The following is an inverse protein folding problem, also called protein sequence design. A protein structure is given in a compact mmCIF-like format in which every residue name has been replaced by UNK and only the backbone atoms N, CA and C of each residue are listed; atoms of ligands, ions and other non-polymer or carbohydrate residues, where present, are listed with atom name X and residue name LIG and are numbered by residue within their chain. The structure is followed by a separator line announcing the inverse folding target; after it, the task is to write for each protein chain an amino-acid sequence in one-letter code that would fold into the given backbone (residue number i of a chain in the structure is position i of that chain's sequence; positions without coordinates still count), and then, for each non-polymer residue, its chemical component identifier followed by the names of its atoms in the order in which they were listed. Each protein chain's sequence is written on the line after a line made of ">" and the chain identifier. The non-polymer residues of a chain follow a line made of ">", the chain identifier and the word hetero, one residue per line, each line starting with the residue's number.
data_IF_580098605698
#
_entry.id   IF_580098605698
#
_cell.length_a   1.000
_cell.length_b   1.000
_cell.length_c   1.000
_cell.angle_alpha   90.00
_cell.angle_beta   90.00
_cell.angle_gamma   90.00
#
_symmetry.space_group_name_H-M   'P 1'
#
loop_
_entity.id
_entity.type
_entity.pdbx_description
1 polymer ?
#
# COMPACT_ATOMS: atom_id res chain seq x y z
N UNK A 1 -8.04 3.28 -15.04
CA UNK A 1 -9.32 4.01 -13.82
C UNK A 1 -8.97 4.36 -12.59
N UNK A 2 -9.29 5.47 -12.02
CA UNK A 2 -8.92 5.57 -10.66
C UNK A 2 -10.16 6.17 -9.95
N UNK A 3 -10.03 5.91 -8.28
CA UNK A 3 -10.59 6.70 -7.57
C UNK A 3 -9.69 7.74 -6.68
N UNK A 4 -11.03 8.36 -6.27
CA UNK A 4 -10.56 9.74 -5.34
C UNK A 4 -10.87 9.49 -3.94
N UNK A 5 -10.50 10.42 -3.41
CA UNK A 5 -11.27 11.08 -1.79
C UNK A 5 -10.75 8.99 -1.03
N UNK A 6 -10.07 8.83 -1.26
CA UNK A 6 -9.96 7.32 -0.31
C UNK A 6 -9.15 8.07 1.20
N UNK A 7 -9.18 6.56 2.06
CA UNK A 7 -8.13 7.16 3.30
C UNK A 7 -7.83 6.02 3.73
N UNK A 8 -6.29 6.10 3.47
CA UNK A 8 -5.12 5.14 3.78
C UNK A 8 -4.96 5.09 5.10
N UNK A 9 -4.98 3.64 5.41
CA UNK A 9 -4.31 3.15 6.38
C UNK A 9 -3.43 2.36 6.46
N UNK A 10 -2.27 1.99 7.10
CA UNK A 10 -1.26 1.17 7.07
C UNK A 10 -1.96 0.08 7.93
N UNK A 11 -1.80 -1.55 8.07
CA UNK A 11 -1.67 -2.37 8.94
C UNK A 11 -0.75 -3.59 9.25
N UNK A 12 -1.14 -4.46 10.42
CA UNK A 12 -0.02 -5.80 10.10
C UNK A 12 -1.59 -6.73 9.49
N UNK A 13 -0.44 -7.54 9.25
CA UNK A 13 -1.30 -8.94 8.47
C UNK A 13 -0.77 -10.11 8.76
N UNK A 14 -1.21 -11.11 9.15
CA UNK A 14 -0.61 -12.49 9.93
C UNK A 14 0.36 -12.73 8.29
N UNK A 15 -0.04 -13.05 7.02
CA UNK A 15 0.74 -13.44 5.84
C UNK A 15 2.03 -12.09 5.98
N UNK A 16 2.33 -10.84 5.99
CA UNK A 16 2.61 -10.25 6.20
C UNK A 16 4.11 -10.71 7.15
N UNK A 17 3.64 -10.75 8.43
CA UNK A 17 4.45 -11.46 9.65
C UNK A 17 5.07 -12.76 9.42
N UNK A 18 4.53 -14.13 8.70
CA UNK A 18 5.23 -14.53 7.67
C UNK A 18 6.26 -14.63 6.87
N UNK A 19 5.62 -14.01 6.23
CA UNK A 19 6.99 -13.10 5.33
C UNK A 19 7.96 -12.69 5.59
N UNK A 20 7.81 -11.96 6.62
CA UNK A 20 9.11 -11.20 7.66
C UNK A 20 9.73 -12.12 7.96
N UNK A 21 9.42 -13.32 8.44
CA UNK A 21 10.13 -13.96 9.42
C UNK A 21 11.03 -15.16 8.52
N UNK A 22 10.13 -15.37 6.91
CA UNK A 22 11.01 -16.26 5.71
C UNK A 22 11.93 -15.27 4.85
N UNK A 23 11.70 -13.91 5.37
CA UNK A 23 12.85 -13.27 4.61
C UNK A 23 12.22 -11.85 4.27
N UNK A 24 13.25 -10.89 4.80
CA UNK A 24 12.32 -8.85 4.55
C UNK A 24 12.95 -9.31 2.50
N UNK A 25 13.55 -9.57 1.86
CA UNK A 25 13.82 -9.31 0.72
C UNK A 25 13.78 -10.52 -0.23
N UNK A 26 12.28 -11.53 0.37
CA UNK A 26 11.89 -12.73 -0.85
C UNK A 26 11.03 -11.93 -1.77
N UNK A 27 10.22 -12.81 -2.17
CA UNK A 27 8.99 -12.50 -3.23
C UNK A 27 7.94 -12.84 -2.34
N UNK A 28 7.57 -13.36 -1.31
CA UNK A 28 6.79 -13.97 -0.19
C UNK A 28 6.63 -12.39 0.32
N UNK A 29 7.67 -11.57 0.71
CA UNK A 29 7.63 -10.52 1.42
C UNK A 29 6.74 -9.52 0.53
N UNK A 30 7.06 -9.42 -1.27
CA UNK A 30 6.47 -8.33 -2.45
C UNK A 30 5.17 -8.98 -1.80
N UNK A 31 4.57 -10.07 -1.86
CA UNK A 31 3.20 -10.91 -2.18
C UNK A 31 2.38 -10.76 -1.21
N UNK A 32 2.87 -10.69 0.09
CA UNK A 32 2.54 -10.05 1.46
C UNK A 32 2.29 -9.25 2.14
N UNK A 33 3.14 -7.91 1.41
CA UNK A 33 2.99 -6.34 1.75
C UNK A 33 3.31 -5.50 0.77
N UNK A 34 3.82 -5.54 -0.41
CA UNK A 34 3.51 -4.80 -1.59
C UNK A 34 1.93 -5.06 -2.07
N UNK A 35 1.16 -5.17 -1.34
CA UNK A 35 -0.29 -4.57 -2.08
C UNK A 35 -1.40 -3.93 -1.00
N UNK A 36 -2.40 -3.24 -1.67
CA UNK A 36 -3.14 -2.51 -1.47
C UNK A 36 -4.63 -3.38 -1.33
N UNK A 37 -5.14 -3.19 0.07
CA UNK A 37 -6.58 -4.02 0.00
C UNK A 37 -7.43 -3.18 -0.26
N UNK A 38 -8.29 -3.45 -0.63
CA UNK A 38 -10.07 -2.78 -0.66
C UNK A 38 -11.43 -3.06 -0.29
N UNK A 39 -12.15 -1.87 -0.05
CA UNK A 39 -13.55 -2.39 0.32
C UNK A 39 -14.05 -2.91 -1.03
N UNK A 40 -15.09 -4.17 -0.97
CA UNK A 40 -15.37 -4.54 -2.33
C UNK A 40 -15.84 -3.78 -3.06
N UNK A 41 -17.03 -2.72 -2.65
CA UNK A 41 -17.52 -2.00 -3.44
C UNK A 41 -16.47 -0.77 -3.99
N UNK A 42 -16.04 -0.31 -3.43
CA UNK A 42 -14.19 0.07 -4.22
C UNK A 42 -13.42 -0.28 -5.01
N UNK A 43 -13.38 -1.69 -4.99
CA UNK A 43 -12.71 -2.32 -5.89
C UNK A 43 -13.69 -2.56 -7.27
N UNK A 44 -14.59 -2.63 -6.58
CA UNK A 44 -15.59 -2.23 -8.40
C UNK A 44 -15.46 -1.70 -9.15
N UNK A 45 -15.47 -0.48 -8.10
CA UNK A 45 -15.47 1.26 -8.93
C UNK A 45 -13.87 1.78 -9.82
N UNK A 46 -13.35 0.43 -9.30
CA UNK A 46 -11.55 0.63 -9.58
C UNK A 46 -11.61 -0.09 -11.25
N UNK A 47 -12.52 -0.91 -10.95
CA UNK A 47 -12.53 -1.37 -12.20
C UNK A 47 -11.63 -2.64 -13.18
N UNK A 48 -10.93 -3.17 -11.53
CA UNK A 48 -9.92 -4.09 -12.29
C UNK A 48 -9.87 -5.88 -11.52
N UNK A 49 -8.93 -6.54 -12.14
CA UNK A 49 -8.63 -7.83 -11.48
C UNK A 49 -7.48 -8.05 -10.40
N UNK A 50 -8.17 -8.47 -9.35
CA UNK A 50 -7.21 -8.69 -8.16
C UNK A 50 -5.75 -9.45 -8.60
N UNK A 51 -4.66 -8.45 -8.27
CA UNK A 51 -3.32 -8.77 -8.52
C UNK A 51 -2.39 -7.63 -9.35
N UNK A 52 -3.91 -7.20 -10.02
CA UNK A 52 -3.68 -5.55 -10.99
C UNK A 52 -2.72 -5.13 -10.67
N UNK A 53 -1.69 -4.12 -10.46
CA UNK A 53 -0.83 -3.22 -10.12
C UNK A 53 -1.97 -1.94 -10.07
N UNK A 54 -1.29 -1.21 -8.97
CA UNK A 54 -2.20 0.31 -8.62
C UNK A 54 -1.47 1.48 -8.53
N UNK A 55 -1.21 2.49 -8.65
CA UNK A 55 -0.43 3.34 -8.26
C UNK A 55 -1.53 4.38 -6.94
N UNK A 56 -0.65 3.99 -5.54
CA UNK A 56 -1.57 4.62 -4.60
C UNK A 56 -0.61 6.29 -4.32
N UNK A 57 -1.13 7.37 -4.38
CA UNK A 57 -0.75 8.77 -4.13
C UNK A 57 -1.30 9.14 -2.94
N UNK A 58 -0.45 9.93 -2.25
CA UNK A 58 -0.50 10.74 -1.17
C UNK A 58 0.00 11.91 -1.74
N UNK A 59 -0.55 12.98 -0.85
CA UNK A 59 0.26 14.31 -0.53
C UNK A 59 1.94 13.86 -0.13
N UNK A 60 2.40 13.00 0.39
CA UNK A 60 3.53 12.36 0.94
C UNK A 60 4.11 11.71 -0.12
N UNK A 61 4.11 11.56 -1.08
CA UNK A 61 4.39 10.51 -2.50
C UNK A 61 3.77 9.19 -3.09
N UNK A 62 4.07 8.37 -3.65
CA UNK A 62 3.52 7.85 -4.39
C UNK A 62 4.25 6.31 -4.25
N UNK A 63 3.78 5.41 -4.54
CA UNK A 63 3.99 3.83 -4.43
C UNK A 63 3.10 2.97 -5.33
N UNK A 64 3.25 2.32 -6.27
CA UNK A 64 2.78 0.78 -6.87
C UNK A 64 2.72 -0.65 -5.91
N UNK A 65 1.65 -0.86 -6.57
CA UNK A 65 1.75 -2.73 -5.30
C UNK A 65 0.77 -3.04 -6.03
N UNK A 66 0.33 -4.30 -5.40
CA UNK A 66 -0.71 -5.05 -5.96
C UNK A 66 -2.09 -5.01 -5.59
N UNK A 67 -3.12 -4.72 -6.33
CA UNK A 67 -4.20 -4.53 -5.86
C UNK A 67 -5.22 -5.98 -5.32
N UNK A 68 -5.76 -5.96 -4.14
CA UNK A 68 -6.55 -6.62 -3.89
C UNK A 68 -7.68 -6.69 -3.15
N UNK A 69 -8.95 -7.34 -2.94
CA UNK A 69 -9.89 -7.21 -2.38
C UNK A 69 -9.78 -7.81 -0.56
N UNK A 70 -10.26 -6.83 0.26
CA UNK A 70 -10.42 -7.37 1.49
C UNK A 70 -11.30 -8.09 2.32
N UNK A 71 -11.00 -9.28 3.21
CA UNK A 71 -11.82 -10.34 3.67
C UNK A 71 -12.60 -9.85 4.79
N UNK A 72 -11.98 -8.58 5.40
CA UNK A 72 -12.53 -8.12 6.75
C UNK A 72 -13.77 -7.31 6.28
N UNK A 73 -14.96 -6.89 7.20
CA UNK A 73 -16.44 -6.40 7.10
C UNK A 73 -16.05 -5.05 5.89
N UNK A 74 -17.27 -4.78 5.47
CA UNK A 74 -17.56 -2.85 4.59
C UNK A 74 -16.51 -2.03 5.30
N UNK A 75 -15.72 -1.98 4.45
CA UNK A 75 -15.51 -0.37 4.86
C UNK A 75 -15.11 0.47 3.80
N UNK A 76 -15.87 0.90 2.92
CA UNK A 76 -16.08 1.80 1.89
C UNK A 76 -15.31 3.06 1.84
N UNK A 77 -14.73 3.48 1.38
CA UNK A 77 -13.92 4.64 1.08
C UNK A 77 -12.37 4.42 1.85
N UNK A 78 -12.30 3.27 2.76
CA UNK A 78 -10.84 2.89 3.39
C UNK A 78 -10.15 2.22 2.54
N UNK A 79 -8.91 2.59 2.19
CA UNK A 79 -7.76 1.23 1.96
C UNK A 79 -6.76 0.66 2.51
N UNK A 80 -6.17 -0.46 2.80
CA UNK A 80 -5.04 -0.22 3.46
C UNK A 80 -3.84 -0.89 2.83
N UNK A 81 -2.65 -0.82 3.38
CA UNK A 81 -1.42 -1.47 2.62
C UNK A 81 -0.52 -2.06 3.94
N UNK A 82 -0.14 -3.28 3.96
CA UNK A 82 0.49 -3.94 4.77
C UNK A 82 1.66 -2.96 5.37
N UNK A 83 2.13 -3.01 6.35
CA UNK A 83 3.25 -2.25 7.35
C UNK A 83 4.80 -2.67 6.53
N UNK A 84 5.53 -1.96 5.74
CA UNK A 84 6.85 -1.90 5.00
C UNK A 84 6.99 -0.86 4.03
N UNK A 85 8.22 -1.29 3.75
CA UNK A 85 8.65 0.04 2.68
C UNK A 85 7.99 0.32 1.73
N UNK A 86 7.28 -0.43 0.89
CA UNK A 86 5.79 0.14 -0.32
C UNK A 86 4.75 1.06 0.50
N UNK A 87 4.56 0.53 2.20
CA UNK A 87 3.91 1.76 2.52
C UNK A 87 4.30 3.18 2.87
N UNK A 88 5.45 2.81 3.31
CA UNK A 88 6.34 4.12 4.11
C UNK A 88 6.50 5.33 2.77
N UNK A 89 6.40 4.97 1.49
CA UNK A 89 6.28 5.81 0.38
C UNK A 89 5.42 7.02 0.13
N UNK A 90 4.32 6.32 0.85
CA UNK A 90 3.26 7.25 0.79
C UNK A 90 2.52 7.46 2.70
N UNK A 91 3.53 7.27 3.42
CA UNK A 91 2.83 7.81 4.76
C UNK A 91 3.40 9.12 4.88
N UNK A 92 2.80 10.34 5.79
CA UNK A 92 2.88 11.44 6.42
C UNK A 92 4.27 11.05 7.28
N UNK A 93 5.51 11.98 6.93
CA UNK A 93 6.61 11.60 8.11
C UNK A 93 6.42 12.32 8.91
N UNK A 94 5.08 13.66 9.33
CA UNK A 94 5.15 14.16 10.08
C UNK A 94 5.05 14.01 11.73
N UNK A 95 5.89 13.77 12.51
CA UNK A 95 4.94 13.20 13.92
C UNK A 95 4.66 13.95 14.63
N UNK A 96 4.16 15.17 14.65
CA UNK A 96 3.35 16.44 15.26
C UNK A 96 3.70 16.25 16.73
N UNK A 97 5.11 16.60 16.90
CA UNK A 97 6.25 16.74 17.91
C UNK A 97 5.78 15.71 19.13
N UNK A 98 5.19 14.18 18.79
CA UNK A 98 5.16 13.21 19.53
C UNK A 98 6.02 12.42 19.04
N UNK A 99 6.91 12.04 17.97
CA UNK A 99 8.29 11.04 17.81
C UNK A 99 7.65 10.03 16.94
N UNK A 100 6.06 10.25 16.72
CA UNK A 100 5.67 9.08 15.78
C UNK A 100 5.22 9.46 14.58
N UNK A 101 5.21 8.98 13.62
CA UNK A 101 5.04 9.83 12.28
C UNK A 101 3.20 9.02 11.91
N UNK A 102 2.16 9.67 11.24
CA UNK A 102 1.41 9.40 10.48
C UNK A 102 0.83 8.45 10.20
N UNK A 103 0.30 7.03 10.54
CA UNK A 103 0.53 5.97 9.69
C UNK A 103 -0.84 5.55 9.00
N UNK A 104 -2.05 6.34 9.86
CA UNK A 104 -2.93 5.91 9.03
C UNK A 104 -4.11 7.58 9.30
N UNK A 105 -5.11 7.16 8.53
CA UNK A 105 -6.29 8.33 8.41
C UNK A 105 -5.71 9.67 7.16
N UNK A 106 -4.73 8.88 6.19
CA UNK A 106 -4.16 10.12 5.11
C UNK A 106 -5.30 9.87 3.82
N UNK A 107 -5.44 11.07 3.87
CA UNK A 107 -5.98 11.16 2.05
C UNK A 107 -5.49 10.28 1.28
N UNK A 108 -6.16 9.29 0.26
CA UNK A 108 -5.19 8.73 -0.82
C UNK A 108 -5.93 9.09 -2.42
N UNK A 109 -5.44 9.06 -2.98
CA UNK A 109 -5.87 8.77 -4.92
C UNK A 109 -5.27 7.35 -5.18
N UNK A 110 -5.84 6.31 -5.81
CA UNK A 110 -5.38 5.06 -6.87
C UNK A 110 -5.78 4.67 -8.04
N UNK A 111 -4.83 5.18 -8.75
CA UNK A 111 -4.55 4.85 -10.45
C UNK A 111 -4.48 2.75 -10.75
N UNK A 112 -5.06 2.37 -11.03
CA UNK A 112 -5.24 1.06 -11.91
C UNK A 112 -4.00 1.59 -13.36
N UNK A 113 -3.00 0.63 -13.15
CA UNK A 113 -1.76 0.74 -13.83
C UNK A 113 -1.36 -0.50 -14.32
N UNK A 114 -1.54 -1.13 -15.13
CA UNK A 114 -2.36 -2.64 -15.59
C UNK A 114 -0.52 -2.94 -16.30
N UNK A 115 0.30 -2.02 -16.99
CA UNK A 115 1.31 -2.45 -17.16
C UNK A 115 2.69 -1.73 -16.07
N UNK A 116 2.36 -1.56 -14.65
CA UNK A 116 2.90 -1.21 -14.02
C UNK A 116 3.94 -2.52 -13.27
N UNK A 117 5.05 -1.52 -12.97
CA UNK A 117 5.85 -2.61 -12.28
C UNK A 117 5.69 -2.37 -10.43
N UNK A 118 5.56 -3.22 -10.07
CA UNK A 118 5.60 -3.68 -8.50
C UNK A 118 6.94 -3.61 -7.95
N UNK A 119 7.96 -2.71 -7.58
CA UNK A 119 8.79 -3.21 -7.23
C UNK A 119 9.44 -4.06 -5.79
N UNK A 120 10.35 -5.04 -5.95
CA UNK A 120 10.60 -5.90 -4.59
C UNK A 120 11.42 -4.57 -3.67
N UNK A 121 11.58 -4.86 -2.26
CA UNK A 121 12.13 -4.19 -1.14
C UNK A 121 13.25 -3.56 -1.22
N UNK A 122 14.46 -4.39 -2.03
CA UNK A 122 15.65 -3.88 -2.57
C UNK A 122 15.52 -2.47 -2.88
N UNK A 123 15.24 -3.14 -4.77
CA UNK A 123 14.77 -2.26 -5.64
C UNK A 123 14.19 -0.83 -5.30
N UNK A 124 13.44 -1.19 -4.41
CA UNK A 124 12.26 0.12 -3.85
C UNK A 124 12.84 1.27 -3.34
N UNK A 125 13.73 0.54 -2.00
CA UNK A 125 15.01 1.30 -1.00
C UNK A 125 16.04 2.10 -1.90
N UNK A 126 16.26 1.15 -3.24
CA UNK A 126 17.57 1.98 -3.97
C UNK A 126 17.09 2.88 -4.19
N UNK A 127 15.45 3.34 -4.41
CA UNK A 127 14.99 4.92 -5.12
C UNK A 127 15.13 6.07 -4.12
N UNK A 128 15.04 5.51 -2.79
CA UNK A 128 15.47 6.64 -1.64
C UNK A 128 16.89 6.89 -2.01
N UNK A 129 17.19 8.44 -2.03
CA UNK A 129 18.61 9.06 -2.22
C UNK A 129 19.26 9.38 -0.58
N UNK A 130 20.17 8.49 -0.28
CA UNK A 130 20.95 8.85 1.21
C UNK A 130 21.06 10.29 0.89
N UNK A 131 20.97 11.18 2.20
CA UNK A 131 21.31 12.78 1.85
C UNK A 131 22.71 12.65 1.74
#
# INVERSE_FOLDING_TARGET
>A
MSINNLILITCRTINQGVALEGGKNTKENVRAAGICAFDKEDFKKLDTIVGTPVKVITDHGEVVVYSTISEEGPHPGIISIPMGPWANQVVNPDSQSCGTPTYKGMKAMVEAVPSGKVLDAVDLIKMLKEA
#
